data_IF_854379256927
#
_entry.id   IF_854379256927
#
_cell.length_a   1.000
_cell.length_b   1.000
_cell.length_c   1.000
_cell.angle_alpha   90.00
_cell.angle_beta   90.00
_cell.angle_gamma   90.00
#
_symmetry.space_group_name_H-M   'P 1'
#
loop_
_entity.id
_entity.type
_entity.pdbx_description
1 polymer ?
#
# COMPACT_ATOMS: atom_id res chain seq x y z
N UNK A 1 5.59 -18.80 -30.17
CA UNK A 1 5.85 -18.06 -28.63
C UNK A 1 6.67 -17.70 -27.82
N UNK A 2 6.19 -16.55 -28.06
CA UNK A 2 7.51 -15.61 -27.04
C UNK A 2 7.27 -16.34 -25.53
N UNK A 3 8.09 -16.51 -24.84
CA UNK A 3 9.19 -17.21 -23.61
C UNK A 3 9.33 -15.50 -22.58
N UNK A 4 7.86 -15.43 -22.03
CA UNK A 4 8.12 -14.33 -21.23
C UNK A 4 9.23 -14.48 -20.49
N UNK A 5 10.40 -13.72 -20.40
CA UNK A 5 11.39 -14.26 -19.08
C UNK A 5 10.79 -13.97 -18.13
N UNK A 6 11.18 -15.40 -17.36
CA UNK A 6 10.87 -15.35 -16.29
C UNK A 6 11.69 -13.91 -15.47
N UNK A 7 11.70 -12.95 -14.77
CA UNK A 7 11.93 -12.09 -14.14
C UNK A 7 12.39 -12.62 -12.57
N UNK A 8 13.35 -13.20 -12.25
CA UNK A 8 13.38 -13.34 -11.16
C UNK A 8 13.37 -12.60 -10.19
N UNK A 9 13.01 -12.99 -9.30
CA UNK A 9 12.58 -11.56 -8.20
C UNK A 9 14.30 -11.61 -7.16
N UNK A 10 14.20 -10.15 -7.07
CA UNK A 10 15.65 -10.11 -6.24
C UNK A 10 15.21 -9.95 -4.74
N UNK A 11 15.94 -10.51 -3.54
CA UNK A 11 15.33 -10.58 -2.32
C UNK A 11 16.70 -9.74 -1.29
N UNK A 12 16.93 -8.69 -0.71
CA UNK A 12 17.81 -8.46 0.15
C UNK A 12 17.44 -8.44 1.58
N UNK A 13 18.22 -9.49 2.08
CA UNK A 13 18.19 -10.00 3.67
C UNK A 13 19.11 -9.29 4.72
N UNK A 14 18.76 -8.21 5.30
CA UNK A 14 19.40 -7.72 6.39
C UNK A 14 19.13 -8.19 7.86
N UNK A 15 20.19 -8.95 8.15
CA UNK A 15 19.86 -9.82 9.48
C UNK A 15 21.50 -9.73 9.79
N UNK A 16 21.81 -9.54 11.31
CA UNK A 16 23.02 -9.76 11.98
C UNK A 16 22.92 -11.35 12.46
N UNK A 17 21.87 -12.23 12.28
CA UNK A 17 22.33 -13.65 12.43
C UNK A 17 22.28 -14.62 11.35
N UNK A 18 23.64 -15.32 11.05
CA UNK A 18 24.22 -15.72 10.14
C UNK A 18 23.04 -17.02 9.83
N UNK A 19 22.78 -18.06 10.80
CA UNK A 19 21.90 -18.96 11.04
C UNK A 19 20.89 -18.91 10.24
N UNK A 20 19.85 -17.00 10.82
CA UNK A 20 18.77 -17.67 10.50
C UNK A 20 18.78 -16.97 8.18
N UNK A 21 19.73 -16.13 8.13
CA UNK A 21 20.04 -15.39 6.90
C UNK A 21 20.58 -16.84 5.88
N UNK A 22 20.86 -17.42 6.09
CA UNK A 22 21.27 -18.89 5.78
C UNK A 22 19.86 -19.60 5.28
N UNK A 23 19.26 -20.03 6.59
CA UNK A 23 18.18 -20.79 5.96
C UNK A 23 17.09 -19.63 5.59
N UNK A 24 17.21 -18.58 5.42
CA UNK A 24 15.97 -17.85 4.54
C UNK A 24 16.27 -18.09 3.29
N UNK A 25 17.59 -17.84 2.99
CA UNK A 25 18.56 -17.86 1.75
C UNK A 25 18.09 -19.18 1.06
N UNK A 26 18.32 -20.05 1.68
CA UNK A 26 17.79 -21.29 1.36
C UNK A 26 16.53 -21.78 0.77
N UNK A 27 15.52 -21.39 1.65
CA UNK A 27 14.10 -21.25 1.46
C UNK A 27 14.07 -20.72 -0.04
N UNK A 28 14.10 -19.30 0.10
CA UNK A 28 14.01 -18.50 -1.43
C UNK A 28 14.80 -18.37 -2.16
N UNK A 29 15.62 -19.25 -2.70
CA UNK A 29 16.57 -19.90 -3.48
C UNK A 29 16.12 -20.62 -4.25
N UNK A 30 15.27 -21.98 -3.29
CA UNK A 30 14.70 -23.10 -3.87
C UNK A 30 12.72 -22.78 -3.93
N UNK A 31 12.49 -21.23 -3.79
CA UNK A 31 11.38 -20.63 -4.64
C UNK A 31 11.83 -19.69 -5.91
N UNK A 32 12.83 -20.23 -6.48
CA UNK A 32 13.34 -19.50 -7.24
C UNK A 32 13.64 -17.55 -7.30
N UNK A 33 14.04 -17.32 -6.28
CA UNK A 33 14.79 -16.29 -5.89
C UNK A 33 16.17 -15.91 -6.19
N UNK A 34 16.44 -14.81 -6.55
CA UNK A 34 18.02 -14.34 -6.38
C UNK A 34 17.86 -13.75 -4.74
N UNK A 35 18.72 -13.88 -4.38
CA UNK A 35 18.91 -13.89 -2.49
C UNK A 35 20.27 -13.32 -2.25
N UNK A 36 20.64 -12.10 -1.90
CA UNK A 36 21.59 -11.52 -1.58
C UNK A 36 21.28 -11.10 0.63
N UNK A 37 22.44 -11.18 1.27
CA UNK A 37 22.27 -11.50 2.31
C UNK A 37 23.34 -10.10 2.65
N UNK A 38 23.07 -9.61 3.94
CA UNK A 38 24.07 -8.01 4.97
C UNK A 38 23.95 -8.73 6.08
N UNK A 39 25.08 -8.30 7.19
CA UNK A 39 24.55 -8.14 8.51
C UNK A 39 24.38 -7.53 9.08
N UNK A 40 24.25 -5.73 8.84
CA UNK A 40 23.70 -4.96 9.00
C UNK A 40 23.47 -3.58 8.18
N UNK A 41 23.10 -3.30 8.61
CA UNK A 41 21.80 -1.71 7.97
C UNK A 41 22.74 -0.83 7.07
N UNK A 42 24.15 -0.65 7.52
CA UNK A 42 24.82 -0.02 6.40
C UNK A 42 25.06 -0.69 4.95
N UNK A 43 25.48 -2.73 5.24
CA UNK A 43 26.04 -3.47 3.95
C UNK A 43 24.73 -2.81 3.14
N UNK A 44 23.00 -3.53 4.07
CA UNK A 44 21.36 -3.39 3.65
C UNK A 44 21.21 -2.50 2.84
N UNK A 45 21.82 -0.68 2.92
CA UNK A 45 21.23 -0.02 2.34
C UNK A 45 22.12 0.13 0.95
N UNK A 46 23.03 -0.42 1.03
CA UNK A 46 24.42 -0.31 -0.11
C UNK A 46 23.76 -1.57 -0.72
N UNK A 47 23.30 -2.65 -0.39
CA UNK A 47 22.74 -3.63 -1.50
C UNK A 47 21.93 -2.93 -1.90
N UNK A 48 21.23 -2.77 -1.16
CA UNK A 48 19.82 -2.09 -1.98
C UNK A 48 20.13 -0.97 -3.18
N UNK A 49 21.09 -0.05 -2.88
CA UNK A 49 21.03 0.58 -4.02
C UNK A 49 22.06 -0.11 -5.20
N UNK A 50 22.64 -0.80 -5.13
CA UNK A 50 23.45 -1.30 -6.39
C UNK A 50 22.52 -2.50 -7.04
N UNK A 51 21.75 -3.39 -6.41
CA UNK A 51 20.94 -3.91 -6.76
C UNK A 51 19.62 -3.96 -7.32
N UNK A 52 19.17 -2.66 -6.71
CA UNK A 52 17.41 -2.35 -6.50
C UNK A 52 16.76 -3.36 -6.60
N UNK A 53 16.42 -4.15 -5.55
CA UNK A 53 15.93 -5.47 -5.11
C UNK A 53 14.53 -5.34 -5.05
N UNK A 54 13.79 -6.15 -5.50
CA UNK A 54 11.86 -6.23 -5.77
C UNK A 54 11.59 -6.22 -4.04
N UNK A 55 12.57 -6.88 -3.14
CA UNK A 55 12.14 -6.97 -1.92
C UNK A 55 12.78 -6.76 -0.79
N UNK A 56 12.86 -6.41 0.28
CA UNK A 56 13.95 -6.37 1.54
C UNK A 56 13.39 -7.37 2.77
N UNK A 57 14.00 -8.30 3.32
CA UNK A 57 13.81 -8.92 4.13
C UNK A 57 14.46 -7.83 5.53
N UNK A 58 14.10 -7.01 6.75
CA UNK A 58 15.00 -5.97 7.73
C UNK A 58 14.65 -6.49 9.02
N UNK A 59 15.57 -7.16 9.68
CA UNK A 59 15.82 -7.17 10.79
C UNK A 59 15.63 -6.07 11.52
N UNK A 60 14.73 -5.42 12.79
CA UNK A 60 14.56 -4.25 13.88
C UNK A 60 16.25 -4.23 14.81
N UNK A 61 16.23 -5.79 14.86
CA UNK A 61 17.56 -5.25 15.94
C UNK A 61 18.53 -5.65 15.44
N UNK A 62 19.22 -4.48 14.56
CA UNK A 62 20.55 -4.36 13.67
C UNK A 62 21.48 -3.46 14.83
N UNK A 63 22.19 -4.07 14.70
CA UNK A 63 23.76 -3.66 15.19
C UNK A 63 23.90 -2.40 14.81
N UNK A 64 24.12 -0.98 15.48
CA UNK A 64 24.47 0.36 14.79
C UNK A 64 23.50 1.21 14.07
N UNK A 65 23.00 0.48 13.42
CA UNK A 65 21.23 1.60 12.70
C UNK A 65 20.24 0.69 12.42
N UNK A 66 19.82 0.82 13.35
CA UNK A 66 18.39 -0.12 13.84
C UNK A 66 17.56 -0.37 12.32
N UNK A 67 16.69 -0.99 12.61
CA UNK A 67 16.33 -1.38 11.10
C UNK A 67 14.63 -0.01 11.00
N UNK A 68 14.20 0.25 11.73
CA UNK A 68 13.34 1.18 11.27
C UNK A 68 13.94 2.51 10.80
N UNK A 69 15.28 3.18 11.37
CA UNK A 69 16.28 3.99 10.78
C UNK A 69 16.24 3.40 9.27
N UNK A 70 17.25 2.27 9.22
CA UNK A 70 17.66 1.74 7.54
C UNK A 70 16.06 1.70 6.77
N UNK A 71 14.77 1.83 7.25
CA UNK A 71 13.79 1.25 6.58
C UNK A 71 13.47 3.23 5.81
N UNK A 72 13.55 3.73 6.40
CA UNK A 72 13.41 5.08 7.02
C UNK A 72 13.92 6.06 5.37
N UNK A 73 15.21 5.82 5.78
CA UNK A 73 16.44 5.73 5.11
C UNK A 73 16.04 5.49 3.32
N UNK A 74 15.92 4.01 3.25
CA UNK A 74 15.62 3.22 2.06
C UNK A 74 14.52 3.56 1.40
N UNK A 75 13.39 4.21 1.60
CA UNK A 75 12.39 5.18 1.39
C UNK A 75 12.42 6.37 0.58
N UNK A 76 13.81 6.87 1.18
CA UNK A 76 14.30 8.21 0.35
C UNK A 76 14.71 7.71 -1.42
N UNK A 77 15.07 6.54 -1.46
CA UNK A 77 15.37 6.00 -3.18
C UNK A 77 15.16 4.57 -3.61
N UNK A 78 14.29 4.17 -2.81
CA UNK A 78 13.44 3.06 -3.04
C UNK A 78 12.49 2.26 -3.00
N UNK A 79 11.41 1.61 -3.72
CA UNK A 79 10.27 1.48 -3.83
C UNK A 79 10.36 -0.28 -3.47
N UNK A 80 11.19 -0.46 -3.35
CA UNK A 80 11.01 -1.58 -2.48
C UNK A 80 10.28 -2.44 -1.83
N UNK A 81 9.35 -3.48 -1.65
CA UNK A 81 8.44 -4.00 -0.83
C UNK A 81 9.77 -4.27 0.82
N UNK A 82 9.50 -4.10 2.01
CA UNK A 82 9.67 -4.54 3.25
C UNK A 82 8.74 -5.04 3.79
N UNK A 83 9.49 -6.15 4.50
CA UNK A 83 8.73 -6.83 5.25
C UNK A 83 9.91 -6.65 6.44
N UNK A 84 9.53 -6.36 7.92
CA UNK A 84 10.07 -6.11 8.61
C UNK A 84 10.42 -7.62 9.53
N UNK A 85 10.87 -8.00 9.94
CA UNK A 85 11.60 -8.79 11.21
C UNK A 85 12.07 -8.44 12.74
N UNK A 86 11.27 -9.20 13.43
CA UNK A 86 11.30 -8.87 14.52
C UNK A 86 11.19 -9.83 16.04
N UNK A 87 11.89 -9.86 16.62
CA UNK A 87 11.94 -10.68 18.26
C UNK A 87 10.52 -10.10 19.05
N UNK A 88 10.58 -8.67 18.50
CA UNK A 88 9.28 -7.78 19.43
C UNK A 88 8.09 -8.03 18.88
N UNK A 89 6.99 -8.41 19.66
CA UNK A 89 6.09 -9.22 19.26
C UNK A 89 5.09 -7.90 20.04
N UNK A 90 5.49 -6.84 20.29
CA UNK A 90 4.40 -5.78 20.99
C UNK A 90 3.84 -4.95 19.56
N UNK A 91 2.15 -4.80 19.82
CA UNK A 91 1.55 -3.71 18.80
C UNK A 91 2.04 -2.48 17.97
N UNK A 92 3.14 -1.97 19.46
CA UNK A 92 3.64 -0.56 18.97
C UNK A 92 4.75 -0.67 18.23
N UNK A 93 5.50 -1.79 18.22
CA UNK A 93 6.78 -1.55 17.98
C UNK A 93 6.49 -2.66 16.22
N UNK A 94 5.17 -3.32 15.77
CA UNK A 94 4.79 -3.52 14.34
C UNK A 94 4.13 -2.11 14.23
N UNK A 95 3.12 -1.16 14.55
CA UNK A 95 2.51 0.03 13.99
C UNK A 95 3.96 1.38 13.60
N UNK A 96 5.16 1.21 14.90
CA UNK A 96 6.34 1.97 14.34
C UNK A 96 6.90 1.73 12.56
N UNK A 97 7.04 0.11 12.69
CA UNK A 97 7.64 -0.40 11.68
C UNK A 97 6.24 0.23 10.40
N UNK A 98 5.33 -0.37 10.58
CA UNK A 98 4.55 0.02 9.35
C UNK A 98 4.94 1.76 9.05
N UNK A 99 4.83 2.59 10.01
CA UNK A 99 4.77 4.13 10.13
C UNK A 99 6.13 4.57 9.40
N UNK A 100 7.13 3.87 9.34
CA UNK A 100 8.09 4.22 8.90
C UNK A 100 8.49 3.95 7.33
N UNK A 101 7.62 3.02 6.89
CA UNK A 101 7.52 2.65 5.69
C UNK A 101 7.28 1.15 5.29
N UNK A 102 7.84 0.17 6.14
CA UNK A 102 7.54 -1.15 5.98
C UNK A 102 6.07 -1.77 5.00
N UNK A 103 5.89 -2.51 4.32
CA UNK A 103 4.93 -3.05 3.65
C UNK A 103 4.24 -4.38 5.05
N UNK A 104 5.03 -4.92 5.34
CA UNK A 104 4.84 -5.91 6.57
C UNK A 104 5.94 -5.70 7.35
N UNK A 105 4.83 -6.98 8.48
CA UNK A 105 6.06 -7.30 9.86
C UNK A 105 5.25 -8.90 10.29
N UNK A 106 6.70 -9.17 10.85
CA UNK A 106 6.73 -10.56 10.61
C UNK A 106 7.31 -11.10 12.64
N UNK A 107 6.91 -11.30 13.24
CA UNK A 107 7.37 -11.69 14.27
C UNK A 107 8.04 -12.62 14.38
N UNK A 108 9.70 -12.99 14.74
CA UNK A 108 10.36 -14.08 15.22
C UNK A 108 10.17 -14.85 16.32
N UNK A 109 10.21 -16.76 16.57
CA UNK A 109 10.16 -17.07 14.96
C UNK A 109 9.03 -17.66 14.45
N UNK A 110 9.57 -17.19 13.32
CA UNK A 110 8.58 -17.56 12.39
C UNK A 110 8.83 -18.57 10.85
N UNK A 111 7.66 -19.19 10.19
CA UNK A 111 7.45 -20.55 9.78
C UNK A 111 8.09 -20.15 8.70
N UNK A 112 9.35 -20.50 7.48
CA UNK A 112 9.62 -19.97 6.21
C UNK A 112 8.83 -20.04 5.48
N UNK A 113 7.29 -20.82 5.30
CA UNK A 113 6.49 -20.73 4.70
C UNK A 113 5.01 -19.84 4.84
N UNK A 114 5.02 -19.67 5.92
CA UNK A 114 4.54 -18.24 6.30
C UNK A 114 5.23 -17.08 5.63
N UNK A 115 6.40 -16.84 5.68
CA UNK A 115 7.51 -15.60 5.21
C UNK A 115 7.13 -15.61 3.51
N UNK A 116 7.27 -17.26 3.52
CA UNK A 116 7.54 -17.10 1.27
C UNK A 116 5.70 -16.36 1.12
N UNK A 117 4.54 -16.90 1.62
CA UNK A 117 3.81 -16.85 1.76
C UNK A 117 3.55 -15.25 1.22
N UNK A 118 4.07 -14.39 2.51
CA UNK A 118 3.70 -13.14 2.43
C UNK A 118 4.56 -12.29 1.47
N UNK A 119 5.89 -12.69 1.08
CA UNK A 119 6.95 -12.59 -0.18
C UNK A 119 5.83 -12.52 -1.13
N UNK A 120 5.49 -13.66 -1.55
CA UNK A 120 4.60 -14.06 -3.02
C UNK A 120 3.27 -13.01 -3.01
N UNK A 121 3.03 -12.81 -1.50
CA UNK A 121 1.10 -12.27 -1.72
C UNK A 121 2.20 -10.41 -2.19
N UNK A 122 3.06 -10.22 -1.66
CA UNK A 122 3.76 -8.72 -1.86
C UNK A 122 4.19 -8.73 -3.28
N UNK A 123 4.87 -9.66 -3.83
CA UNK A 123 5.31 -9.62 -5.17
C UNK A 123 4.58 -9.90 -6.73
N UNK A 124 3.23 -10.38 -6.58
CA UNK A 124 2.46 -11.08 -7.40
C UNK A 124 2.02 -9.52 -7.97
N UNK A 125 1.82 -8.33 -7.53
CA UNK A 125 1.83 -7.00 -8.35
C UNK A 125 3.03 -6.90 -9.15
N UNK A 126 2.32 -6.66 -10.33
CA UNK A 126 3.16 -5.85 -11.53
C UNK A 126 3.38 -4.45 -10.87
N UNK A 127 4.70 -4.63 -10.65
CA UNK A 127 5.34 -2.59 -10.16
C UNK A 127 5.02 -2.18 -11.59
N UNK A 128 4.51 -2.49 -12.80
CA UNK A 128 4.04 -2.00 -13.46
C UNK A 128 2.64 -2.02 -14.13
N UNK A 129 1.55 -1.70 -13.37
CA UNK A 129 0.40 -1.40 -14.09
C UNK A 129 -0.46 -2.31 -13.33
N UNK A 130 -1.68 -1.50 -12.77
CA UNK A 130 -3.25 -2.10 -12.32
C UNK A 130 -4.13 -2.38 -14.00
N UNK A 131 -3.61 -2.61 -14.67
CA UNK A 131 -4.12 -2.48 -16.25
C UNK A 131 -5.22 -4.44 -16.37
N UNK A 132 -4.97 -4.43 -15.32
CA UNK A 132 -5.46 -6.23 -15.32
C UNK A 132 -5.54 -7.22 -14.18
N UNK A 133 -6.25 -6.04 -13.53
CA UNK A 133 -6.73 -6.71 -12.16
C UNK A 133 -8.44 -7.16 -12.54
N UNK A 134 -9.06 -8.24 -12.82
CA UNK A 134 -10.45 -8.58 -12.91
C UNK A 134 -11.25 -7.92 -11.97
N UNK A 135 -12.12 -7.42 -12.38
CA UNK A 135 -13.26 -7.36 -10.95
C UNK A 135 -14.05 -8.37 -11.60
N UNK A 136 -14.86 -8.62 -10.04
CA UNK A 136 -16.16 -9.72 -9.91
C UNK A 136 -17.01 -9.08 -10.61
N UNK A 137 -17.40 -9.43 -11.78
CA UNK A 137 -18.40 -8.51 -12.57
C UNK A 137 -18.01 -8.12 -14.28
N UNK A 138 -17.10 -8.10 -14.17
CA UNK A 138 -16.06 -8.23 -16.09
C UNK A 138 -16.61 -9.43 -16.88
N UNK A 139 -17.86 -10.01 -17.12
CA UNK A 139 -17.92 -10.81 -18.19
C UNK A 139 -18.32 -10.30 -19.77
N UNK A 140 -17.24 -10.19 -20.65
CA UNK A 140 -17.34 -9.70 -22.27
C UNK A 140 -17.82 -8.05 -22.17
N UNK A 141 -16.61 -7.64 -22.74
CA UNK A 141 -16.37 -6.58 -24.05
C UNK A 141 -15.20 -6.59 -23.97
N UNK A 142 -14.71 -7.26 -25.21
CA UNK A 142 -13.74 -6.65 -26.00
C UNK A 142 -14.14 -5.85 -26.80
N UNK A 143 -14.03 -4.51 -27.26
CA UNK A 143 -14.41 -3.66 -27.89
C UNK A 143 -13.20 -2.62 -27.41
N UNK A 144 -12.48 -2.61 -28.77
CA UNK A 144 -11.71 -1.29 -28.90
C UNK A 144 -11.87 0.30 -28.87
N UNK A 145 -10.80 0.85 -28.59
CA UNK A 145 -10.69 2.68 -28.57
C UNK A 145 -11.43 3.11 -28.11
N UNK A 146 -10.58 3.40 -26.15
CA UNK A 146 -10.64 4.84 -25.44
C UNK A 146 -9.56 4.57 -24.12
N UNK A 147 -8.33 4.26 -24.66
CA UNK A 147 -7.49 3.86 -24.10
C UNK A 147 -6.89 4.85 -22.95
N UNK A 148 -6.82 6.03 -22.83
CA UNK A 148 -6.27 6.86 -22.23
C UNK A 148 -7.21 7.56 -21.39
N UNK A 149 -8.45 7.63 -21.14
CA UNK A 149 -9.17 8.10 -19.68
C UNK A 149 -9.35 7.43 -18.84
N UNK A 150 -9.08 5.78 -19.00
CA UNK A 150 -9.42 5.29 -17.21
C UNK A 150 -8.54 5.35 -17.23
N UNK A 151 -6.86 5.35 -17.34
CA UNK A 151 -5.68 5.24 -16.25
C UNK A 151 -5.12 6.22 -15.84
N UNK A 152 -5.91 7.85 -16.12
CA UNK A 152 -5.46 8.76 -15.52
C UNK A 152 -6.88 9.65 -14.94
N UNK A 153 -6.83 10.49 -14.04
CA UNK A 153 -7.83 11.16 -13.27
C UNK A 153 -7.62 12.40 -12.44
N UNK A 154 -8.59 12.89 -12.46
CA UNK A 154 -8.42 14.15 -11.08
C UNK A 154 -9.89 13.97 -10.59
N UNK A 155 -9.99 14.38 -8.93
CA UNK A 155 -11.06 14.47 -8.19
C UNK A 155 -10.61 15.46 -6.94
N UNK A 156 -11.18 16.91 -7.22
CA UNK A 156 -11.23 17.85 -6.83
C UNK A 156 -9.55 18.80 -6.93
N UNK A 157 -8.74 18.33 -5.25
CA UNK A 157 -7.04 18.29 -5.66
C UNK A 157 -6.11 17.53 -6.09
N UNK A 158 -6.60 16.17 -6.03
CA UNK A 158 -5.75 15.21 -6.18
C UNK A 158 -6.02 14.77 -7.43
N UNK A 159 -4.73 14.73 -8.11
CA UNK A 159 -5.07 14.12 -9.44
C UNK A 159 -4.29 12.49 -9.41
N UNK A 160 -4.27 11.34 -10.24
CA UNK A 160 -3.74 10.14 -10.27
C UNK A 160 -3.62 9.46 -11.10
N UNK A 161 -2.20 8.91 -12.00
CA UNK A 161 -2.26 8.60 -12.98
C UNK A 161 -1.52 7.21 -12.63
N UNK A 162 -2.39 5.71 -13.03
CA UNK A 162 -2.22 4.54 -12.60
C UNK A 162 -1.41 3.60 -13.48
N UNK A 163 -0.98 4.40 -14.72
CA UNK A 163 -0.09 3.08 -15.26
C UNK A 163 1.60 4.43 -14.98
N UNK A 164 2.01 5.46 -14.92
CA UNK A 164 2.83 5.89 -14.45
C UNK A 164 2.84 6.00 -12.79
N UNK A 165 2.04 5.39 -11.77
CA UNK A 165 2.16 5.71 -10.58
C UNK A 165 2.43 6.50 -9.96
N UNK A 166 1.85 7.47 -10.60
CA UNK A 166 2.16 9.11 -9.60
C UNK A 166 0.72 9.89 -9.15
N UNK A 167 1.02 10.35 -8.23
CA UNK A 167 -0.17 10.99 -7.19
C UNK A 167 0.59 12.24 -7.38
N UNK A 168 -0.68 13.30 -7.29
CA UNK A 168 -0.20 14.84 -7.51
C UNK A 168 -1.33 15.24 -6.48
N UNK A 169 -1.01 16.31 -5.53
CA UNK A 169 -2.17 17.63 -4.79
C UNK A 169 -1.95 18.45 -5.45
N UNK A 170 -2.75 19.56 -5.45
CA UNK A 170 -2.50 20.81 -5.93
C UNK A 170 -1.24 20.92 -7.28
N UNK A 171 -1.31 20.06 -8.03
CA UNK A 171 -0.48 19.88 -9.03
C UNK A 171 1.23 19.40 -8.21
N UNK A 172 1.14 19.29 -6.45
CA UNK A 172 2.95 18.90 -6.01
C UNK A 172 2.52 17.35 -6.25
N UNK A 173 4.17 16.79 -6.37
CA UNK A 173 4.08 15.48 -6.41
C UNK A 173 4.07 14.88 -4.91
N UNK A 174 3.20 13.86 -4.61
CA UNK A 174 3.21 13.15 -3.53
C UNK A 174 3.72 11.58 -3.65
N UNK A 175 4.87 11.07 -2.87
CA UNK A 175 5.48 10.17 -2.93
C UNK A 175 4.79 9.66 -2.02
N UNK A 176 4.09 8.30 -2.45
CA UNK A 176 3.30 6.51 -1.59
C UNK A 176 4.42 5.62 -1.56
N UNK A 177 4.24 4.60 -0.91
CA UNK A 177 4.73 3.41 -1.31
C UNK A 177 3.81 1.92 -2.36
N UNK A 178 4.15 1.41 -2.90
CA UNK A 178 3.59 0.56 -3.44
C UNK A 178 2.17 0.49 -2.66
N UNK A 179 2.01 0.29 -1.49
CA UNK A 179 0.64 -0.30 -0.83
C UNK A 179 0.17 1.02 -0.76
N UNK A 180 0.59 2.22 -0.31
CA UNK A 180 -0.24 3.26 -0.47
C UNK A 180 -0.72 3.61 -1.80
N UNK A 181 0.20 3.76 -2.46
CA UNK A 181 -0.30 4.20 -3.93
C UNK A 181 -1.68 2.77 -4.26
N UNK A 182 -1.70 1.82 -4.00
CA UNK A 182 -2.66 0.81 -4.61
C UNK A 182 -3.80 1.00 -3.70
N UNK A 183 -3.98 1.18 -2.31
CA UNK A 183 -5.02 1.20 -1.34
C UNK A 183 -5.61 2.37 -2.00
N UNK A 184 -4.94 3.33 -2.39
CA UNK A 184 -5.60 5.07 -3.11
C UNK A 184 -6.36 4.42 -4.20
N UNK A 185 -5.59 3.76 -5.10
CA UNK A 185 -6.59 3.54 -6.74
C UNK A 185 -7.56 2.38 -6.25
N UNK A 186 -7.22 1.75 -5.45
CA UNK A 186 -8.42 0.59 -5.35
C UNK A 186 -9.78 1.56 -4.21
N UNK A 187 -9.31 2.28 -3.59
CA UNK A 187 -10.52 3.22 -2.86
C UNK A 187 -10.89 3.93 -3.90
N UNK A 188 -10.28 4.82 -4.60
CA UNK A 188 -10.80 5.72 -5.57
C UNK A 188 -11.68 5.24 -7.21
N UNK A 189 -11.31 4.07 -6.98
CA UNK A 189 -11.74 3.31 -8.28
C UNK A 189 -13.70 3.65 -8.38
N UNK A 190 -14.08 3.32 -6.81
CA UNK A 190 -15.78 3.52 -6.62
C UNK A 190 -15.60 4.80 -5.52
N UNK A 191 -15.78 5.57 -5.96
CA UNK A 191 -16.05 6.86 -5.30
C UNK A 191 -17.51 6.87 -4.36
N UNK A 192 -17.49 6.71 -3.03
CA UNK A 192 -18.53 6.90 -2.50
C UNK A 192 -18.98 4.81 -1.74
N UNK A 193 -18.32 4.00 -2.51
CA UNK A 193 -18.58 2.65 -2.06
C UNK A 193 -17.57 2.34 -1.00
N UNK A 194 -18.42 1.93 -0.38
CA UNK A 194 -17.33 1.18 1.21
C UNK A 194 -16.93 -0.18 0.64
N UNK A 195 -15.65 0.19 1.07
CA UNK A 195 -14.62 -1.46 1.11
C UNK A 195 -14.33 -1.37 2.41
N UNK A 196 -14.73 -2.98 2.76
CA UNK A 196 -14.08 -3.63 4.09
C UNK A 196 -12.77 -3.81 4.37
N UNK A 197 -12.26 -3.85 5.39
CA UNK A 197 -10.68 -4.31 6.00
C UNK A 197 -10.40 -5.31 5.20
N UNK A 198 -11.14 -6.27 5.02
CA UNK A 198 -10.84 -8.07 4.53
C UNK A 198 -10.84 -7.78 3.12
N UNK A 199 -11.62 -6.56 2.71
CA UNK A 199 -11.55 -6.80 0.91
C UNK A 199 -10.33 -6.36 0.41
N UNK A 200 -10.13 -4.91 0.87
CA UNK A 200 -8.60 -4.31 1.04
C UNK A 200 -7.51 -5.11 1.27
N UNK A 201 -7.22 -5.79 2.59
CA UNK A 201 -6.30 -6.76 2.60
C UNK A 201 -6.38 -8.08 1.62
N UNK A 202 -6.87 -8.45 1.16
CA UNK A 202 -7.36 -9.43 0.26
C UNK A 202 -6.76 -8.67 -1.42
N UNK A 203 -7.16 -8.12 -2.27
CA UNK A 203 -7.30 -7.17 -2.82
C UNK A 203 -5.73 -6.40 -3.03
N UNK A 204 -5.36 -5.56 -2.03
CA UNK A 204 -3.96 -4.62 -1.12
C UNK A 204 -3.07 -6.23 -1.78
N UNK A 205 -3.04 -7.26 -0.53
CA UNK A 205 -2.42 -7.74 0.44
C UNK A 205 -2.23 -8.98 -0.68
N UNK A 206 -3.01 -9.59 -1.03
CA UNK A 206 -3.84 -10.61 -1.99
C UNK A 206 -4.27 -11.93 -0.83
N UNK A 207 -5.24 -12.70 -1.18
CA UNK A 207 -6.06 -14.00 -0.19
C UNK A 207 -5.46 -14.68 0.42
N UNK A 208 -4.38 -15.42 0.24
CA UNK A 208 -3.12 -15.48 0.79
C UNK A 208 -2.58 -15.03 2.09
N UNK A 209 -2.79 -13.43 2.14
CA UNK A 209 -1.90 -12.93 3.27
C UNK A 209 -2.53 -13.31 4.29
N UNK A 210 -1.46 -14.24 5.25
CA UNK A 210 -1.84 -14.14 6.76
C UNK A 210 -1.72 -13.48 7.42
N UNK A 211 -2.05 -12.33 7.71
CA UNK A 211 -1.70 -10.89 8.56
C UNK A 211 -3.05 -10.28 9.22
N UNK A 212 -2.42 -9.84 10.16
CA UNK A 212 -3.81 -8.85 11.00
C UNK A 212 -4.46 -7.57 9.71
N UNK A 213 -5.64 -7.51 10.08
CA UNK A 213 -6.29 -6.68 9.78
C UNK A 213 -6.22 -4.91 9.67
N UNK A 214 -5.50 -4.96 10.87
CA UNK A 214 -4.34 -3.92 11.37
C UNK A 214 -3.83 -3.26 10.72
N UNK A 215 -2.79 -3.93 9.86
CA UNK A 215 -2.15 -3.48 8.49
C UNK A 215 -2.60 -2.69 7.85
N UNK A 216 -3.85 -2.80 7.50
CA UNK A 216 -4.77 -1.66 6.30
C UNK A 216 -4.59 -0.41 7.10
N UNK A 217 -5.33 -0.18 8.54
CA UNK A 217 -5.30 0.84 9.26
C UNK A 217 -3.92 1.49 9.13
N UNK A 218 -3.06 1.30 9.54
CA UNK A 218 -1.77 1.78 9.47
C UNK A 218 -1.71 2.25 8.23
N UNK A 219 -1.47 1.73 6.90
CA UNK A 219 -1.56 2.21 6.06
C UNK A 219 -1.98 3.36 5.47
N UNK A 220 -3.22 2.76 5.86
CA UNK A 220 -4.28 4.23 5.43
C UNK A 220 -4.39 5.32 6.50
N UNK A 221 -3.95 5.13 7.34
CA UNK A 221 -2.98 6.38 8.22
C UNK A 221 -1.99 7.23 7.23
N UNK A 222 -0.92 5.84 6.94
CA UNK A 222 0.37 6.98 6.11
C UNK A 222 -0.29 7.73 4.94
N UNK A 223 -1.01 7.48 4.33
CA UNK A 223 -1.70 7.57 3.10
C UNK A 223 -2.41 8.73 3.43
N UNK A 224 -3.34 9.06 4.71
CA UNK A 224 -3.62 10.54 4.63
C UNK A 224 -3.18 11.25 5.13
N UNK A 225 -1.72 10.47 6.55
CA UNK A 225 -0.69 11.76 6.29
C UNK A 225 0.11 12.46 4.87
N UNK A 226 0.64 11.58 4.09
CA UNK A 226 1.37 11.92 2.90
C UNK A 226 0.03 12.70 2.00
N UNK A 227 -1.04 12.71 1.72
CA UNK A 227 -2.24 13.09 1.04
C UNK A 227 -2.60 14.55 1.86
N UNK A 228 -2.56 14.29 2.85
CA UNK A 228 -2.49 15.72 4.06
C UNK A 228 -3.82 15.99 3.85
N UNK A 229 -4.78 14.43 4.08
CA UNK A 229 -6.16 14.19 4.53
C UNK A 229 -5.95 13.77 6.15
N UNK A 230 -6.97 14.77 6.66
CA UNK A 230 -7.41 14.33 8.06
C UNK A 230 -8.60 13.46 8.17
N UNK A 231 -8.23 12.46 9.14
CA UNK A 231 -9.03 11.15 9.59
C UNK A 231 -10.44 11.83 10.53
N UNK A 232 -10.55 12.67 10.98
CA UNK A 232 -11.74 13.92 11.77
C UNK A 232 -12.32 14.35 10.85
N UNK A 233 -11.72 14.80 9.81
CA UNK A 233 -12.24 16.42 9.10
C UNK A 233 -11.79 15.21 7.62
N UNK A 234 -11.93 13.93 7.11
CA UNK A 234 -11.51 13.52 5.58
C UNK A 234 -11.93 14.22 4.32
N UNK A 235 -11.23 14.66 3.67
CA UNK A 235 -11.47 15.35 2.11
C UNK A 235 -11.42 13.79 1.33
N UNK A 236 -10.70 12.75 0.87
CA UNK A 236 -10.21 12.03 0.25
C UNK A 236 -10.86 10.91 0.98
N UNK A 237 -10.44 10.05 1.81
CA UNK A 237 -10.34 8.91 2.61
C UNK A 237 -11.48 8.79 3.70
N UNK A 238 -12.47 9.02 3.88
CA UNK A 238 -13.43 8.46 4.89
C UNK A 238 -13.25 6.84 5.52
N UNK A 239 -13.20 6.86 6.75
CA UNK A 239 -13.22 5.66 7.93
C UNK A 239 -14.81 5.56 8.28
N UNK A 240 -15.32 4.39 7.39
CA UNK A 240 -16.56 3.86 8.08
C UNK A 240 -16.76 3.53 9.28
N UNK A 241 -16.40 3.61 10.68
CA UNK A 241 -16.87 3.02 11.92
C UNK A 241 -17.22 1.29 11.68
N UNK A 242 -16.57 0.60 12.35
CA UNK A 242 -16.89 -1.31 12.29
C UNK A 242 -16.58 -1.86 10.83
N UNK A 243 -16.47 -1.13 10.10
CA UNK A 243 -16.59 -2.00 8.75
C UNK A 243 -15.42 -1.75 8.00
N UNK A 244 -14.99 -0.09 7.50
CA UNK A 244 -13.66 -0.29 6.35
C UNK A 244 -13.44 1.09 6.07
N UNK A 245 -12.98 1.61 4.93
CA UNK A 245 -12.86 2.63 4.13
C UNK A 245 -13.08 3.08 2.60
N UNK A 246 -13.98 4.55 2.64
CA UNK A 246 -14.29 4.87 1.11
C UNK A 246 -13.85 6.06 0.83
N UNK A 247 -13.46 6.02 -0.51
CA UNK A 247 -13.48 7.48 -1.12
C UNK A 247 -14.40 8.22 -1.64
N UNK A 248 -14.05 9.19 -0.73
CA UNK A 248 -15.17 10.69 -0.60
C UNK A 248 -15.57 11.34 -1.96
N UNK A 249 -16.66 11.09 -2.39
CA UNK A 249 -17.25 12.00 -3.65
C UNK A 249 -17.34 13.35 -3.46
N UNK A 250 -16.08 14.24 -3.89
CA UNK A 250 -16.17 15.59 -3.70
C UNK A 250 -17.27 16.70 -3.92
N UNK A 251 -18.30 16.12 -3.77
CA UNK A 251 -19.61 16.85 -3.46
C UNK A 251 -19.27 17.63 -1.80
N UNK A 252 -19.03 18.94 -1.77
CA UNK A 252 -19.53 19.28 -0.59
C UNK A 252 -21.00 19.50 -0.38
N UNK A 253 -21.66 18.63 0.52
CA UNK A 253 -22.89 18.80 0.86
C UNK A 253 -23.01 20.30 0.95
N UNK A 254 -23.76 21.08 -0.11
CA UNK A 254 -24.02 22.51 0.13
C UNK A 254 -25.35 22.00 1.36
N UNK A 255 -25.53 22.43 2.36
CA UNK A 255 -26.46 22.61 3.66
C UNK A 255 -27.86 23.09 2.72
N UNK A 256 -28.38 23.08 1.87
CA UNK A 256 -29.36 23.65 1.58
C UNK A 256 -30.30 24.10 2.91
N UNK A 257 -29.58 25.23 3.43
CA UNK A 257 -30.42 25.75 4.86
C UNK A 257 -31.36 27.12 3.82
N UNK A 258 -32.85 26.64 3.60
CA UNK A 258 -33.44 27.30 2.91
C UNK A 258 -35.08 27.11 2.96
N UNK A 259 -35.31 26.87 3.91
CA UNK A 259 -36.94 26.37 4.37
C UNK A 259 -37.09 27.97 5.16
N UNK A 260 -37.54 29.27 3.77
CA UNK A 260 -38.01 30.15 4.83
C UNK A 260 -39.72 30.10 5.23
N UNK A 261 -39.36 30.14 6.49
CA UNK A 261 -41.15 29.96 7.28
C UNK A 261 -41.81 31.00 7.04
N UNK A 262 -41.68 32.25 6.37
CA UNK A 262 -42.48 33.33 5.90
C UNK A 262 -43.23 33.58 4.84
N UNK A 263 -44.20 32.54 4.22
CA UNK A 263 -44.65 33.10 2.91
C UNK A 263 -45.88 32.26 3.16
N UNK A 264 -46.31 32.61 4.82
CA UNK A 264 -48.05 32.62 4.82
C UNK A 264 -48.55 33.32 5.77
N UNK A 265 -48.92 34.78 5.04
CA UNK A 265 -49.87 35.92 5.19
C UNK A 265 -49.97 37.28 4.19
N UNK A 266 -50.99 37.12 3.42
CA UNK A 266 -51.52 37.98 2.67
C UNK A 266 -52.78 37.19 1.99
N UNK A 267 -53.89 37.13 1.99
CA UNK A 267 -54.74 38.18 1.61
C UNK A 267 -55.89 37.38 1.48
N UNK A 268 -56.80 37.26 2.64
CA UNK A 268 -58.37 37.34 2.25
C UNK A 268 -58.77 38.68 2.80
N UNK A 269 -59.68 39.28 1.40
CA UNK A 269 -60.27 40.61 1.87
C UNK A 269 -60.81 40.69 0.46
N UNK A 270 -62.02 40.79 0.45
CA UNK A 270 -63.26 41.72 -0.29
C UNK A 270 -63.41 40.78 -1.84
#
# INVERSE_FOLDING_TARGET
>A
MSAAELVTPRVVVVDDEPALTDLVRGYLEREGMAVETCADGLAGLAAVRDTAPDMVLLDVMLPGLDGFEVCRRLRDFSDAYVIMLSARTDEIDRVVGLTVGADDYLAKPFSPRELVARIRALLRRPRSGWANVPTPGDRGAIGNTAEDTDNAWTRGELSMDLRRRSVTIRGAAVELTNLEFDLLALLSREPGVVVTRQQLLDRVWGVDFVGDEHVVDVHVANLRRKIGDDATRPTHVETVRGIGYRYRTGERRRLVHGLDPNLSRSRIGH
#
